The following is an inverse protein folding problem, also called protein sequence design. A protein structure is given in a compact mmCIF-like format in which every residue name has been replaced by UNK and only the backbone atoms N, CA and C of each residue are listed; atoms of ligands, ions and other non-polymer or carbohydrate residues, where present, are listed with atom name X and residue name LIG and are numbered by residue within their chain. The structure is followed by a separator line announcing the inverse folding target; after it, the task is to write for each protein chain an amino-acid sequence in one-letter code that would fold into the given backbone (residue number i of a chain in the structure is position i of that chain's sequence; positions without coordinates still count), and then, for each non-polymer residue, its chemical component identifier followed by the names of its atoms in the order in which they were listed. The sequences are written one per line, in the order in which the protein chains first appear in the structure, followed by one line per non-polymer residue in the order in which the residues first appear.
data_IF_189085899696
#
_entry.id   IF_189085899696
#
_cell.length_a   1.000
_cell.length_b   1.000
_cell.length_c   1.000
_cell.angle_alpha   90.00
_cell.angle_beta   90.00
_cell.angle_gamma   90.00
#
_symmetry.space_group_name_H-M   'P 1'
#
loop_
_entity.id
_entity.type
_entity.pdbx_description
1 polymer ?
#
# COMPACT_ATOMS: atom_id res chain seq x y z
N UNK A 1 6.29 19.20 1.43
CA UNK A 1 6.42 17.38 1.38
C UNK A 1 7.70 17.21 2.28
N UNK A 2 7.41 16.35 3.01
CA UNK A 2 8.66 15.61 3.72
C UNK A 2 9.03 14.49 2.74
N UNK A 3 10.34 13.42 2.92
CA UNK A 3 10.95 12.65 2.49
C UNK A 3 9.40 11.36 2.58
N UNK A 4 9.18 11.46 3.94
CA UNK A 4 7.72 10.29 3.82
C UNK A 4 6.83 10.68 3.03
N UNK A 5 6.20 12.01 3.11
CA UNK A 5 5.47 12.60 2.17
C UNK A 5 5.68 11.90 0.56
N UNK A 6 6.92 12.71 0.41
CA UNK A 6 7.35 11.73 -1.28
C UNK A 6 7.45 10.32 -1.58
N UNK A 7 8.23 9.82 -0.47
CA UNK A 7 7.95 8.21 -0.61
C UNK A 7 6.71 8.09 -0.91
N UNK A 8 6.01 8.28 -0.18
CA UNK A 8 4.34 7.35 0.27
C UNK A 8 3.42 8.20 -1.37
N UNK A 9 3.70 9.14 -1.31
CA UNK A 9 3.25 9.69 -2.80
C UNK A 9 3.77 9.03 -4.14
N UNK A 10 4.85 8.42 -4.41
CA UNK A 10 5.63 7.51 -5.17
C UNK A 10 4.83 6.10 -5.25
N UNK A 11 4.93 5.48 -3.83
CA UNK A 11 4.16 4.09 -3.44
C UNK A 11 2.57 4.30 -3.79
N UNK A 12 2.09 5.42 -3.04
CA UNK A 12 0.39 5.28 -3.86
C UNK A 12 0.19 5.14 -5.19
N UNK A 13 0.93 6.21 -6.20
CA UNK A 13 0.91 6.14 -7.59
C UNK A 13 1.31 4.53 -8.51
N UNK A 14 2.54 4.06 -7.94
CA UNK A 14 2.44 2.95 -8.48
C UNK A 14 1.56 1.81 -8.58
N UNK A 15 0.96 1.73 -7.16
CA UNK A 15 0.03 0.81 -7.03
C UNK A 15 -1.65 1.34 -7.43
N UNK A 16 -1.95 2.49 -7.65
CA UNK A 16 -2.82 2.79 -8.72
C UNK A 16 -2.49 2.46 -9.87
N UNK A 17 -1.56 2.39 -10.62
CA UNK A 17 -1.08 2.11 -11.55
C UNK A 17 -0.77 0.15 -11.63
N UNK A 18 -0.65 -0.22 -11.04
CA UNK A 18 -0.97 -1.66 -10.49
C UNK A 18 -1.75 -1.93 -10.81
N UNK A 19 -2.58 -1.59 -9.97
CA UNK A 19 -4.02 -2.00 -9.70
C UNK A 19 -4.79 -1.64 -10.84
N UNK A 20 -4.68 -0.69 -11.72
CA UNK A 20 -4.99 -0.11 -12.82
C UNK A 20 -5.20 -1.23 -14.35
N UNK A 21 -3.56 -1.48 -14.35
CA UNK A 21 -3.34 -2.54 -14.61
C UNK A 21 -3.63 -3.92 -15.03
N UNK A 22 -3.90 -3.89 -13.55
CA UNK A 22 -4.45 -5.58 -13.35
C UNK A 22 -5.86 -5.41 -13.78
N UNK A 23 -6.89 -4.43 -13.22
CA UNK A 23 -8.59 -4.27 -14.03
C UNK A 23 -8.18 -4.55 -15.34
N UNK A 24 -7.77 -3.44 -16.23
CA UNK A 24 -8.00 -3.76 -17.37
C UNK A 24 -7.53 -5.24 -17.98
N UNK A 25 -6.11 -6.14 -17.85
CA UNK A 25 -5.67 -7.05 -18.03
C UNK A 25 -6.23 -8.13 -17.95
N UNK A 26 -6.94 -8.08 -16.47
CA UNK A 26 -7.54 -9.30 -16.27
C UNK A 26 -8.89 -9.45 -16.36
N UNK A 27 -9.65 -8.02 -16.68
CA UNK A 27 -11.15 -8.11 -16.78
C UNK A 27 -11.83 -8.21 -15.47
N UNK A 28 -11.21 -7.69 -14.28
CA UNK A 28 -11.27 -7.51 -13.33
C UNK A 28 -12.52 -7.31 -13.03
N UNK A 29 -13.35 -7.68 -11.83
CA UNK A 29 -14.62 -7.00 -11.47
C UNK A 29 -14.56 -5.72 -10.32
N UNK A 30 -14.19 -4.22 -11.68
CA UNK A 30 -13.84 -3.07 -11.04
C UNK A 30 -14.29 -2.65 -9.34
N UNK A 31 -15.36 -3.34 -9.02
CA UNK A 31 -15.77 -2.72 -7.73
C UNK A 31 -15.04 -3.35 -6.71
N UNK A 32 -14.76 -4.54 -7.07
CA UNK A 32 -13.60 -5.58 -6.24
C UNK A 32 -11.98 -4.63 -5.85
N UNK A 33 -11.98 -3.76 -6.27
CA UNK A 33 -10.81 -2.78 -6.67
C UNK A 33 -10.98 -1.61 -6.04
N UNK A 34 -12.53 -1.09 -5.39
CA UNK A 34 -13.12 0.18 -4.94
C UNK A 34 -11.74 0.03 -3.55
N UNK A 35 -11.96 -0.66 -2.67
CA UNK A 35 -10.74 -1.41 -1.34
C UNK A 35 -9.49 -0.63 -1.74
N UNK A 36 -8.90 -0.89 -2.93
CA UNK A 36 -7.42 -0.95 -3.32
C UNK A 36 -7.26 0.84 -3.54
N UNK A 37 -8.10 1.28 -4.47
CA UNK A 37 -8.16 2.63 -4.35
C UNK A 37 -8.26 3.35 -3.42
N UNK A 38 -9.49 2.87 -2.29
CA UNK A 38 -9.87 3.86 -1.24
C UNK A 38 -8.52 3.74 -0.23
N UNK A 39 -7.90 2.48 -0.36
CA UNK A 39 -6.75 2.69 0.33
C UNK A 39 -5.81 3.98 -0.22
N UNK A 40 -5.23 3.76 -1.52
CA UNK A 40 -4.60 4.37 -2.39
C UNK A 40 -5.18 6.09 -1.90
N UNK A 41 -6.31 6.07 -1.81
CA UNK A 41 -6.78 7.90 -1.26
C UNK A 41 -5.96 8.12 -0.23
N UNK A 42 -6.51 7.13 0.91
CA UNK A 42 -5.97 7.37 1.88
C UNK A 42 -4.26 7.77 2.38
N UNK A 43 -3.49 6.87 1.10
CA UNK A 43 -1.90 7.33 1.81
C UNK A 43 -1.71 8.43 0.69
N UNK A 44 -2.51 8.86 -0.84
CA UNK A 44 -2.68 10.54 -0.97
C UNK A 44 -2.61 11.32 -0.26
N UNK A 45 -4.06 11.62 0.84
CA UNK A 45 -4.09 12.40 1.54
C UNK A 45 -3.24 12.08 2.42
N UNK A 46 -2.91 11.06 3.12
CA UNK A 46 -1.78 11.04 4.21
C UNK A 46 -0.63 11.82 3.62
N UNK A 47 0.15 11.34 2.58
CA UNK A 47 1.14 12.08 1.97
C UNK A 47 1.09 13.67 2.07
N UNK A 48 -0.01 14.21 1.94
CA UNK A 48 0.00 15.77 1.68
C UNK A 48 -0.01 16.33 3.10
N UNK A 49 -0.48 15.21 4.07
CA UNK A 49 -1.28 15.90 5.55
C UNK A 49 -0.38 14.85 6.64
N UNK A 50 1.27 14.32 6.45
CA UNK A 50 2.25 14.42 7.15
C UNK A 50 2.33 15.00 8.44
N UNK A 51 1.95 16.01 8.45
CA UNK A 51 2.39 17.07 9.88
C UNK A 51 1.21 16.63 11.06
N UNK A 52 -0.27 16.13 10.27
CA UNK A 52 -1.09 15.90 11.48
C UNK A 52 -0.93 14.13 11.68
N UNK A 53 -1.02 14.50 13.15
CA UNK A 53 -1.28 13.04 13.96
C UNK A 53 -2.36 11.85 13.34
N UNK A 54 -3.25 12.64 13.27
CA UNK A 54 -4.62 12.00 12.61
C UNK A 54 -4.57 11.17 11.37
N UNK A 55 -3.95 12.11 10.17
CA UNK A 55 -2.84 11.33 8.74
C UNK A 55 -2.03 10.30 9.44
N UNK A 56 -1.44 10.25 10.32
CA UNK A 56 -0.18 9.30 10.33
C UNK A 56 -1.23 7.59 10.38
N UNK A 57 -2.14 8.14 11.98
CA UNK A 57 -3.00 7.15 11.82
C UNK A 57 -3.59 6.70 10.97
N UNK A 58 -4.00 7.30 9.99
CA UNK A 58 -4.55 6.48 8.41
C UNK A 58 -3.83 6.25 7.75
N UNK A 59 -2.68 6.76 7.75
CA UNK A 59 -1.56 6.18 7.04
C UNK A 59 -1.41 5.23 7.68
N UNK A 60 -1.40 4.54 8.27
CA UNK A 60 -1.13 3.14 9.55
C UNK A 60 -1.96 1.80 9.35
N UNK A 61 -2.67 3.01 8.96
CA UNK A 61 -4.24 1.86 8.87
C UNK A 61 -4.26 1.36 7.41
N UNK A 62 -4.06 2.64 6.51
CA UNK A 62 -4.06 2.18 5.20
C UNK A 62 -2.63 1.00 4.63
N UNK A 63 -1.64 1.07 5.21
CA UNK A 63 -0.31 0.49 5.29
C UNK A 63 -0.58 -0.69 5.50
N UNK A 64 -1.40 -1.64 6.43
CA UNK A 64 -1.53 -2.43 7.21
C UNK A 64 -2.67 -2.82 5.88
N UNK A 65 -3.35 -2.34 5.91
CA UNK A 65 -4.67 -2.80 5.13
C UNK A 65 -3.79 -3.44 3.82
N UNK A 66 -3.45 -2.32 3.01
CA UNK A 66 -2.35 -2.97 2.08
C UNK A 66 -1.70 -3.93 1.91
N UNK A 67 -0.90 -4.04 3.33
CA UNK A 67 0.72 -5.35 3.45
C UNK A 67 -0.67 -6.58 4.01
N UNK A 68 -1.55 -6.51 4.41
CA UNK A 68 -2.81 -7.43 4.53
C UNK A 68 -2.95 -8.21 2.97
N UNK A 69 -3.18 -6.94 2.17
CA UNK A 69 -3.87 -7.56 0.67
C UNK A 69 -2.63 -7.95 -0.06
N UNK A 70 -1.37 -7.59 -0.30
CA UNK A 70 -0.53 -8.04 -0.75
C UNK A 70 0.38 -9.39 -0.37
N UNK A 71 0.25 -9.47 1.11
CA UNK A 71 0.37 -10.90 1.44
C UNK A 71 -0.51 -12.10 0.99
N UNK A 72 -1.56 -11.65 1.24
CA UNK A 72 -2.83 -12.94 0.47
C UNK A 72 -2.55 -12.88 -0.79
N UNK A 73 -2.22 -12.08 -1.33
CA UNK A 73 -1.69 -12.57 -3.17
C UNK A 73 -0.55 -12.97 -3.28
N UNK A 74 0.10 -12.79 -2.40
CA UNK A 74 1.98 -13.35 -2.82
C UNK A 74 1.08 -15.18 -2.53
N UNK A 75 0.67 -15.22 -0.91
CA UNK A 75 0.50 -16.51 -0.17
C UNK A 75 -0.65 -17.09 -1.31
N UNK A 76 -1.61 -17.05 -2.27
CA UNK A 76 -2.60 -17.45 -3.18
C UNK A 76 -1.27 -18.11 -4.27
N UNK A 77 -0.17 -17.15 -5.08
CA UNK A 77 0.48 -17.17 -5.93
C UNK A 77 1.54 -18.04 -6.01
N UNK A 78 1.89 -17.91 -4.09
CA UNK A 78 2.97 -19.44 -4.22
C UNK A 78 2.33 -20.87 -4.07
N UNK A 79 0.99 -21.16 -3.63
CA UNK A 79 0.24 -22.76 -3.88
C UNK A 79 1.27 -23.05 -4.67
N UNK A 80 1.26 -23.91 -4.52
CA UNK A 80 2.19 -25.05 -5.82
C UNK A 80 1.35 -25.90 -6.62
N UNK A 81 -0.32 -26.06 -5.59
CA UNK A 81 -1.02 -26.49 -6.80
C UNK A 81 -2.14 -25.86 -7.29
N UNK A 82 -1.93 -24.96 -7.91
CA UNK A 82 -2.50 -23.91 -8.41
C UNK A 82 -2.48 -22.43 -8.57
N UNK A 83 -1.35 -22.03 -8.00
CA UNK A 83 -0.32 -20.80 -7.97
C UNK A 83 0.30 -20.71 -9.65
N UNK A 84 0.06 -19.35 -10.49
CA UNK A 84 0.85 -19.47 -11.70
C UNK A 84 2.08 -18.73 -11.17
N UNK A 85 2.62 -18.47 -9.94
CA UNK A 85 3.89 -17.85 -9.97
C UNK A 85 4.42 -16.53 -10.71
N UNK A 86 3.59 -16.30 -11.40
CA UNK A 86 4.07 -14.97 -12.39
C UNK A 86 4.00 -13.75 -11.22
N UNK A 87 4.73 -12.81 -11.69
CA UNK A 87 4.85 -11.64 -10.70
C UNK A 87 5.03 -11.64 -9.14
N UNK A 88 5.27 -12.77 -8.71
CA UNK A 88 6.08 -12.76 -7.45
C UNK A 88 7.27 -11.75 -6.59
N UNK A 89 7.84 -12.03 -7.59
CA UNK A 89 9.00 -10.62 -7.54
C UNK A 89 8.58 -9.25 -7.42
N UNK A 90 7.40 -8.88 -8.51
CA UNK A 90 6.80 -7.65 -7.94
C UNK A 90 5.79 -7.68 -6.27
N UNK A 91 5.54 -8.51 -6.14
CA UNK A 91 4.67 -8.49 -5.11
C UNK A 91 5.50 -8.16 -3.75
N UNK A 92 6.32 -9.40 -3.84
CA UNK A 92 7.69 -9.10 -2.78
C UNK A 92 7.93 -7.86 -2.68
N UNK A 93 8.77 -7.31 -3.64
CA UNK A 93 9.27 -5.55 -3.63
C UNK A 93 8.12 -4.71 -3.17
N UNK A 94 6.91 -4.78 -3.37
CA UNK A 94 5.89 -3.84 -3.37
C UNK A 94 5.64 -4.22 -1.63
N UNK A 95 5.54 -5.76 -1.26
CA UNK A 95 5.24 -5.60 0.07
C UNK A 95 6.64 -5.26 0.98
N UNK A 96 7.91 -5.66 0.51
CA UNK A 96 9.10 -4.51 1.15
C UNK A 96 8.66 -3.09 1.29
N UNK A 97 8.18 -2.51 -0.12
CA UNK A 97 8.10 -1.10 0.35
C UNK A 97 6.69 -0.83 1.08
N UNK A 98 6.03 -1.21 1.44
CA UNK A 98 5.09 -1.37 2.16
C UNK A 98 5.75 -0.81 3.90
N UNK A 99 6.03 -2.20 3.94
CA UNK A 99 6.62 -2.35 5.63
C UNK A 99 7.66 -1.89 5.44
N UNK A 100 8.33 -0.81 4.75
CA UNK A 100 9.60 0.45 4.72
C UNK A 100 8.29 1.44 4.98
N UNK A 101 7.35 1.46 4.12
CA UNK A 101 6.09 2.95 4.23
C UNK A 101 5.51 2.92 5.81
N UNK A 102 5.19 1.70 6.17
CA UNK A 102 4.71 1.36 7.54
C UNK A 102 5.76 1.44 8.60
N UNK A 103 6.67 1.45 8.86
CA UNK A 103 7.66 1.69 9.65
C UNK A 103 7.83 2.99 9.99
N UNK A 104 8.42 3.96 8.61
CA UNK A 104 8.46 4.87 8.72
C UNK A 104 7.55 5.80 9.46
N UNK A 105 6.14 5.25 8.84
CA UNK A 105 4.96 6.33 9.16
C UNK A 105 4.87 6.14 11.15
N UNK A 106 4.91 5.25 10.96
CA UNK A 106 4.68 4.21 12.64
C UNK A 106 5.82 5.18 13.37
N UNK A 107 6.99 5.33 13.10
CA UNK A 107 8.53 6.12 13.69
C UNK A 107 8.24 7.62 13.83
N UNK A 108 7.27 8.21 13.05
CA UNK A 108 7.27 9.75 12.77
C UNK A 108 6.00 9.76 13.88
N UNK A 109 5.16 9.03 13.83
CA UNK A 109 4.05 8.86 15.10
C UNK A 109 4.25 9.00 16.41
N UNK A 110 5.72 8.12 16.47
CA UNK A 110 5.66 8.19 17.87
C UNK A 110 6.68 9.49 17.91
N UNK A 111 7.46 9.71 17.06
CA UNK A 111 8.18 11.08 17.47
C UNK A 111 7.07 11.96 17.62
N UNK A 112 6.22 12.36 17.35
CA UNK A 112 5.20 13.19 17.18
C UNK A 112 4.13 13.45 18.47
N UNK A 113 4.18 12.47 18.93
CA UNK A 113 3.13 12.37 20.03
C UNK A 113 4.29 11.89 21.49
N UNK A 114 4.78 13.28 21.66
CA UNK A 114 5.52 12.69 23.16
C UNK A 114 4.24 12.90 24.06
N UNK A 115 3.89 11.63 24.84
CA UNK A 115 3.71 11.48 26.31
C UNK A 115 4.55 12.18 27.25
#
# INVERSE_FOLDING_TARGET
MDILGYYTLAVAILLIIGETLVVIKTDKYWPLSLDDYAVCGLLLYGAFTVEQNHSLLLMIGAWCFMLGNLYAMLFTRMDPNGGSRERLGALVLLLGLGLIGLVATTQRFIVSTPF
#
